data_IF_276620825420
#
_entry.id   IF_276620825420
#
_cell.length_a   1.000
_cell.length_b   1.000
_cell.length_c   1.000
_cell.angle_alpha   90.00
_cell.angle_beta   90.00
_cell.angle_gamma   90.00
#
_symmetry.space_group_name_H-M   'P 1'
#
loop_
_entity.id
_entity.type
_entity.pdbx_description
1 polymer ?
#
# COMPACT_ATOMS: atom_id res chain seq x y z
N UNK A 1 29.66 -14.88 8.88
CA UNK A 1 30.03 -13.67 8.20
C UNK A 1 29.05 -13.89 7.26
N UNK A 2 29.01 -14.77 6.16
CA UNK A 2 28.22 -14.75 4.59
C UNK A 2 26.24 -14.72 5.15
N UNK A 3 26.03 -15.56 6.37
CA UNK A 3 24.76 -15.96 6.65
C UNK A 3 24.03 -14.47 6.94
N UNK A 4 25.05 -14.01 7.86
CA UNK A 4 24.25 -12.65 8.20
C UNK A 4 24.17 -11.59 7.16
N UNK A 5 24.93 -11.99 6.59
CA UNK A 5 25.20 -10.50 5.82
C UNK A 5 23.35 -11.14 4.21
N UNK A 6 23.22 -11.97 4.10
CA UNK A 6 22.05 -12.78 3.53
C UNK A 6 20.32 -12.24 4.38
N UNK A 7 21.44 -12.32 5.53
CA UNK A 7 19.85 -12.30 6.50
C UNK A 7 19.42 -10.52 6.60
N UNK A 8 20.31 -9.76 6.52
CA UNK A 8 20.49 -8.44 6.53
C UNK A 8 19.61 -7.99 5.18
N UNK A 9 20.23 -8.54 3.94
CA UNK A 9 19.63 -7.77 3.00
C UNK A 9 18.30 -8.29 2.46
N UNK A 10 17.82 -9.36 2.64
CA UNK A 10 16.63 -9.89 2.85
C UNK A 10 15.55 -8.90 3.75
N UNK A 11 16.24 -8.39 4.61
CA UNK A 11 15.40 -7.54 5.98
C UNK A 11 15.26 -6.30 5.26
N UNK A 12 15.62 -5.31 4.75
CA UNK A 12 16.17 -4.71 3.74
C UNK A 12 15.02 -4.40 2.79
N UNK A 13 15.48 -5.50 1.77
CA UNK A 13 14.39 -5.82 0.56
C UNK A 13 13.07 -5.63 0.75
N UNK A 14 12.87 -6.70 2.47
CA UNK A 14 11.13 -7.04 2.77
C UNK A 14 10.52 -5.10 2.95
N UNK A 15 11.62 -4.77 3.92
CA UNK A 15 11.36 -3.45 3.98
C UNK A 15 11.21 -2.34 3.18
N UNK A 16 11.74 -2.49 1.91
CA UNK A 16 11.69 -1.68 1.05
C UNK A 16 10.92 -1.87 0.66
N UNK A 17 10.58 -2.96 -0.29
CA UNK A 17 9.23 -3.66 -0.65
C UNK A 17 7.79 -2.75 0.04
N UNK A 18 7.67 -3.08 1.76
CA UNK A 18 6.74 -2.51 1.91
C UNK A 18 6.85 -0.83 2.03
N UNK A 19 7.95 -0.29 1.96
CA UNK A 19 7.76 0.80 2.09
C UNK A 19 7.66 1.74 0.94
N UNK A 20 8.13 0.96 -0.16
CA UNK A 20 7.99 1.17 -2.12
C UNK A 20 6.79 1.09 -2.05
N UNK A 21 6.01 0.11 -1.82
CA UNK A 21 4.52 -0.20 -1.97
C UNK A 21 3.61 1.23 -1.32
N UNK A 22 4.07 1.07 -0.17
CA UNK A 22 3.25 2.45 0.19
C UNK A 22 3.89 3.58 -0.02
N UNK A 23 4.63 3.98 -0.93
CA UNK A 23 5.12 5.28 -1.15
C UNK A 23 4.54 5.62 -2.41
N UNK A 24 4.26 4.55 -3.33
CA UNK A 24 3.37 4.52 -4.72
C UNK A 24 2.09 4.68 -3.82
N UNK A 25 1.17 4.41 -2.86
CA UNK A 25 -0.12 4.69 -2.60
C UNK A 25 -0.10 6.74 -2.00
N UNK A 26 1.34 6.85 -1.80
CA UNK A 26 1.18 8.15 -1.10
C UNK A 26 1.20 9.38 -2.43
N UNK A 27 2.26 8.77 -3.41
CA UNK A 27 1.82 9.52 -4.62
C UNK A 27 1.01 9.72 -5.40
N UNK A 28 0.28 8.95 -5.25
CA UNK A 28 -1.28 8.65 -5.76
C UNK A 28 -2.33 9.64 -5.53
N UNK A 29 -2.32 9.25 -3.81
CA UNK A 29 -3.31 9.84 -3.36
C UNK A 29 -3.46 11.34 -2.67
N UNK A 30 -2.01 11.75 -2.10
CA UNK A 30 -1.58 13.09 -1.73
C UNK A 30 -1.58 14.27 -2.07
N UNK A 31 -1.49 14.16 -3.34
CA UNK A 31 -2.24 15.22 -4.50
C UNK A 31 -3.91 15.43 -4.75
N UNK A 32 -4.70 14.23 -4.11
CA UNK A 32 -6.18 14.42 -4.38
C UNK A 32 -6.25 14.93 -2.76
N UNK A 33 -6.02 14.99 -1.87
CA UNK A 33 -5.71 15.94 -0.88
C UNK A 33 -5.46 17.05 -0.86
N UNK A 34 -6.76 18.19 -0.38
CA UNK A 34 -6.69 19.74 -0.75
C UNK A 34 -5.02 20.31 0.30
N UNK A 35 -4.40 21.28 0.45
CA UNK A 35 -3.28 21.85 1.48
C UNK A 35 -3.76 22.18 2.56
N UNK A 36 -5.68 21.87 2.58
CA UNK A 36 -6.22 22.77 3.93
C UNK A 36 -6.20 21.42 4.89
N UNK A 37 -5.61 20.89 4.63
CA UNK A 37 -5.92 19.08 5.80
C UNK A 37 -5.22 18.92 6.77
N UNK A 38 -5.50 19.00 7.65
CA UNK A 38 -4.14 18.90 9.01
C UNK A 38 -3.42 16.97 8.64
N UNK A 39 -2.38 17.32 8.98
CA UNK A 39 -1.46 16.53 8.67
C UNK A 39 -1.88 15.02 9.57
N UNK A 40 -2.54 15.17 10.44
CA UNK A 40 -3.00 13.62 10.68
C UNK A 40 -4.37 13.11 10.25
N UNK A 41 -4.91 14.14 9.56
CA UNK A 41 -6.06 13.65 8.85
C UNK A 41 -5.96 13.37 7.23
N UNK A 42 -4.43 13.49 6.86
CA UNK A 42 -4.10 13.25 5.86
C UNK A 42 -3.76 11.54 5.40
N UNK A 43 -2.57 11.43 6.88
CA UNK A 43 -2.46 9.76 6.79
C UNK A 43 -3.79 9.20 7.08
N UNK A 44 -4.96 9.27 7.63
CA UNK A 44 -5.89 9.02 7.83
C UNK A 44 -6.40 8.59 6.54
N UNK A 45 -6.11 9.62 5.70
CA UNK A 45 -7.13 9.28 4.47
C UNK A 45 -6.02 8.41 3.63
N UNK A 46 -4.81 8.22 3.68
CA UNK A 46 -4.25 7.54 2.62
C UNK A 46 -4.25 6.19 3.26
N UNK A 47 -4.59 5.92 4.60
CA UNK A 47 -4.79 4.54 4.96
C UNK A 47 -6.27 3.78 5.03
N UNK A 48 -7.10 4.97 4.75
CA UNK A 48 -8.53 4.81 4.67
C UNK A 48 -9.28 5.78 3.59
N UNK A 49 -10.10 5.58 2.61
CA UNK A 49 -11.04 4.49 2.88
C UNK A 49 -10.20 2.72 1.99
N UNK A 50 -10.49 1.63 2.40
CA UNK A 50 -10.47 0.44 1.94
C UNK A 50 -10.40 0.53 -0.09
N UNK A 51 -9.64 0.04 -0.51
CA UNK A 51 -10.07 -0.06 -2.22
C UNK A 51 -11.55 -0.62 -2.58
N UNK A 52 -12.20 0.12 -2.89
CA UNK A 52 -13.43 0.37 -3.42
C UNK A 52 -13.79 -0.18 -5.04
N UNK A 53 -14.86 -0.80 -5.71
CA UNK A 53 -14.48 -0.41 -7.08
C UNK A 53 -15.45 0.48 -7.44
N UNK A 54 -14.81 1.05 -8.06
CA UNK A 54 -15.72 2.39 -8.88
C UNK A 54 -16.64 2.02 -9.89
N UNK A 55 -17.09 0.94 -10.01
CA UNK A 55 -18.22 0.76 -10.83
C UNK A 55 -18.90 -0.07 -10.41
N UNK A 56 -18.78 -1.08 -9.14
CA UNK A 56 -19.58 -1.59 -8.58
C UNK A 56 -19.75 -1.07 -7.20
N UNK A 57 -19.18 -0.25 -6.57
CA UNK A 57 -19.21 0.13 -5.25
C UNK A 57 -18.89 -0.47 -4.54
N UNK A 58 -18.75 -2.17 -4.69
CA UNK A 58 -18.23 -3.12 -3.57
C UNK A 58 -17.32 -2.32 -2.94
N UNK A 59 -16.69 -2.97 -1.52
CA UNK A 59 -15.82 -2.78 -1.13
C UNK A 59 -14.74 -4.38 -1.28
N UNK A 60 -13.76 -3.96 -1.88
CA UNK A 60 -12.78 -4.86 -2.57
C UNK A 60 -11.88 -6.08 -1.47
N UNK A 61 -12.19 -7.21 -1.22
CA UNK A 61 -11.91 -7.96 -0.37
C UNK A 61 -10.25 -7.59 -0.44
N UNK A 62 -9.41 -8.01 0.84
CA UNK A 62 -7.70 -8.59 0.44
C UNK A 62 -7.13 -9.24 -0.64
N UNK A 63 -8.13 -10.29 -1.16
CA UNK A 63 -8.05 -11.51 -1.63
C UNK A 63 -8.20 -11.20 -2.95
N UNK A 64 -8.97 -10.57 -3.53
CA UNK A 64 -9.40 -9.49 -4.63
C UNK A 64 -8.37 -8.49 -5.05
N UNK A 65 -7.50 -8.10 -3.75
CA UNK A 65 -6.65 -6.95 -4.31
C UNK A 65 -5.09 -7.48 -4.51
N UNK A 66 -4.82 -9.24 -4.46
CA UNK A 66 -3.88 -9.76 -4.96
C UNK A 66 -3.99 -10.46 -6.77
N UNK A 67 -3.95 -9.90 -7.42
CA UNK A 67 -4.25 -10.28 -8.63
C UNK A 67 -4.22 -11.68 -9.51
N UNK A 68 -3.13 -12.19 -8.64
CA UNK A 68 -2.33 -13.90 -8.46
C UNK A 68 -3.44 -14.39 -8.10
N UNK A 69 -3.61 -13.88 -6.74
CA UNK A 69 -5.21 -15.12 -6.30
C UNK A 69 -6.34 -14.70 -6.97
N UNK A 70 -7.00 -14.09 -7.61
CA UNK A 70 -7.84 -13.68 -8.54
C UNK A 70 -7.91 -13.89 -9.51
N UNK A 71 -6.60 -14.61 -9.67
CA UNK A 71 -6.52 -14.95 -11.31
C UNK A 71 -6.86 -16.77 -11.06
N UNK A 72 -6.53 -17.06 -9.78
CA UNK A 72 -6.73 -18.65 -10.16
C UNK A 72 -8.11 -19.17 -9.30
N UNK A 73 -8.96 -18.15 -8.32
CA UNK A 73 -10.10 -18.37 -7.51
C UNK A 73 -11.31 -17.59 -8.73
#
# INVERSE_FOLDING_TARGET
MNYIYYMDVFFVFVFGAIFGSFLNVIVYRLPQLSHKTSSYKKFLYLCFPRSYCTSCKKTISIFDLFPIINFFT
#
